data_IF_283736738724
#
_entry.id   IF_283736738724
#
_cell.length_a   1.000
_cell.length_b   1.000
_cell.length_c   1.000
_cell.angle_alpha   90.00
_cell.angle_beta   90.00
_cell.angle_gamma   90.00
#
_symmetry.space_group_name_H-M   'P 1'
#
loop_
_entity.id
_entity.type
_entity.pdbx_description
1 polymer ?
#
# COMPACT_ATOMS: atom_id res chain seq x y z
N UNK A 1 1.74 7.66 0.79
CA UNK A 1 0.33 7.58 1.21
C UNK A 1 0.24 6.48 -0.15
N UNK A 2 -0.70 5.65 0.37
CA UNK A 2 -1.26 4.14 -0.52
C UNK A 2 -0.68 4.60 -2.08
N UNK A 3 -1.38 5.61 -2.89
CA UNK A 3 -1.35 6.17 -3.59
C UNK A 3 0.15 6.56 -4.19
N UNK A 4 0.82 7.01 -3.40
CA UNK A 4 2.61 6.92 -3.72
C UNK A 4 3.25 5.35 -3.75
N UNK A 5 2.53 4.42 -3.51
CA UNK A 5 3.47 2.90 -3.49
C UNK A 5 2.82 2.61 -5.10
N UNK A 6 2.02 2.94 -5.28
CA UNK A 6 1.60 2.12 -6.73
C UNK A 6 2.08 3.30 -7.66
N UNK A 7 1.80 4.43 -7.75
CA UNK A 7 3.02 5.01 -8.90
C UNK A 7 4.23 4.75 -8.52
N UNK A 8 4.60 4.96 -7.62
CA UNK A 8 6.23 4.02 -7.59
C UNK A 8 6.66 2.58 -7.91
N UNK A 9 5.72 1.98 -8.16
CA UNK A 9 5.83 0.84 -8.70
C UNK A 9 6.00 1.00 -10.00
N UNK A 10 4.23 1.52 -10.46
CA UNK A 10 4.29 1.89 -12.03
C UNK A 10 5.44 2.26 -12.70
N UNK A 11 6.37 3.41 -11.55
CA UNK A 11 7.15 4.42 -12.70
C UNK A 11 8.56 3.46 -12.80
N UNK A 12 8.56 2.80 -11.63
CA UNK A 12 10.02 1.71 -11.86
C UNK A 12 10.00 0.49 -12.93
N UNK A 13 8.92 -0.27 -12.99
CA UNK A 13 8.84 -1.28 -13.44
C UNK A 13 8.26 -1.08 -14.56
N UNK A 14 7.78 -0.09 -15.12
CA UNK A 14 6.57 0.32 -16.45
C UNK A 14 5.37 -0.43 -16.37
N UNK A 15 5.14 -1.28 -14.88
CA UNK A 15 3.72 -1.83 -15.26
C UNK A 15 3.04 -1.12 -13.85
N UNK A 16 1.69 -1.94 -14.10
CA UNK A 16 0.59 -1.64 -12.64
C UNK A 16 1.29 -3.04 -11.79
N UNK A 17 0.88 -3.11 -10.45
CA UNK A 17 1.04 -4.05 -10.22
C UNK A 17 0.30 -5.04 -9.70
N UNK A 18 0.53 -6.42 -9.84
CA UNK A 18 -0.45 -7.56 -9.92
C UNK A 18 -0.69 -8.26 -8.29
N UNK A 19 -1.42 -9.53 -8.19
CA UNK A 19 -2.11 -10.17 -7.04
C UNK A 19 -0.62 -10.53 -6.61
N UNK A 20 0.15 -10.94 -6.96
CA UNK A 20 1.73 -11.44 -6.33
C UNK A 20 2.55 -10.55 -6.34
N UNK A 21 2.67 -9.36 -6.94
CA UNK A 21 3.60 -8.16 -6.25
C UNK A 21 3.75 -7.50 -5.25
N UNK A 22 4.80 -8.01 -4.16
CA UNK A 22 4.47 -7.29 -2.90
C UNK A 22 4.25 -5.93 -2.90
N UNK A 23 3.89 -5.30 -1.80
CA UNK A 23 2.75 -4.14 -1.46
C UNK A 23 4.41 -3.14 -1.46
N UNK A 24 5.12 -3.72 -0.48
CA UNK A 24 6.58 -2.88 0.03
C UNK A 24 7.46 -3.96 -0.96
N UNK A 25 7.97 -2.59 -1.79
CA UNK A 25 9.05 -3.42 -2.78
C UNK A 25 9.94 -3.00 -2.64
N UNK A 26 11.43 -3.16 -3.06
CA UNK A 26 12.40 -2.59 -2.81
C UNK A 26 12.99 -1.42 -4.57
N UNK A 27 13.00 -0.95 -4.82
CA UNK A 27 13.04 -0.04 -5.98
C UNK A 27 14.57 -0.02 -6.62
N UNK A 28 15.77 -0.29 -5.73
CA UNK A 28 16.79 -0.39 -6.35
C UNK A 28 17.59 -1.76 -7.04
N UNK A 29 16.82 -2.76 -6.80
CA UNK A 29 16.82 -3.93 -7.98
C UNK A 29 16.01 -4.27 -8.77
N UNK A 30 16.62 -4.61 -9.96
CA UNK A 30 15.86 -4.96 -11.67
C UNK A 30 14.85 -5.68 -11.02
N UNK A 31 14.43 -6.91 -10.29
CA UNK A 31 13.83 -7.76 -9.99
C UNK A 31 12.55 -6.97 -9.05
N UNK A 32 11.01 -7.54 -9.28
CA UNK A 32 10.21 -7.41 -7.86
C UNK A 32 10.37 -7.93 -7.10
N UNK A 33 10.69 -7.51 -6.22
CA UNK A 33 11.43 -7.79 -4.85
C UNK A 33 10.57 -7.32 -3.77
N UNK A 34 10.54 -8.17 -2.65
CA UNK A 34 10.22 -7.32 -1.00
C UNK A 34 11.23 -6.82 -0.39
N UNK A 35 10.81 -5.24 0.37
CA UNK A 35 11.38 -4.81 0.97
C UNK A 35 12.22 -5.58 1.85
N UNK A 36 13.70 -5.50 1.98
CA UNK A 36 13.89 -6.34 3.13
C UNK A 36 13.48 -5.83 4.56
N UNK A 37 13.41 -7.20 5.40
CA UNK A 37 12.82 -6.87 6.77
C UNK A 37 13.07 -5.72 7.64
N UNK A 38 14.52 -5.18 7.53
CA UNK A 38 14.78 -3.98 8.51
C UNK A 38 14.98 -2.69 7.96
N UNK A 39 14.52 -2.97 6.57
CA UNK A 39 14.26 -1.58 5.88
C UNK A 39 12.51 -1.70 5.60
N UNK A 40 11.56 -2.51 6.05
CA UNK A 40 10.59 -2.55 6.02
C UNK A 40 9.94 -1.68 7.23
N UNK A 41 10.78 -2.23 8.44
CA UNK A 41 10.40 -2.16 9.69
C UNK A 41 10.73 -0.50 9.51
N UNK A 42 11.83 0.21 8.85
CA UNK A 42 12.03 1.56 9.11
C UNK A 42 10.87 2.29 8.82
N UNK A 43 10.48 1.92 7.57
CA UNK A 43 9.50 2.38 6.51
C UNK A 43 8.16 2.42 7.20
N UNK A 44 8.12 1.26 8.25
CA UNK A 44 6.89 1.25 9.02
C UNK A 44 6.53 2.27 10.25
N UNK A 45 7.57 2.44 10.50
CA UNK A 45 8.14 3.23 11.94
C UNK A 45 8.03 4.92 11.40
N UNK A 46 8.74 4.80 10.81
CA UNK A 46 8.07 6.25 10.05
C UNK A 46 7.03 6.74 9.85
N UNK A 47 5.88 6.02 9.03
CA UNK A 47 4.77 5.83 8.91
C UNK A 47 3.72 5.97 10.07
N UNK A 48 4.13 5.42 11.17
CA UNK A 48 4.10 5.16 12.27
C UNK A 48 3.97 6.50 13.01
N UNK A 49 5.08 7.26 12.52
CA UNK A 49 5.47 8.78 13.30
C UNK A 49 4.80 9.55 12.50
N UNK A 50 4.22 9.76 11.28
CA UNK A 50 3.70 10.91 10.56
C UNK A 50 2.13 10.45 10.67
N UNK A 51 1.96 9.48 10.78
CA UNK A 51 0.20 8.49 11.10
C UNK A 51 -0.75 8.53 12.40
N UNK A 52 0.59 8.66 13.68
CA UNK A 52 -0.43 8.06 14.73
C UNK A 52 -1.30 6.30 14.76
N UNK A 53 -0.50 5.34 13.91
CA UNK A 53 -0.95 4.53 13.65
C UNK A 53 0.19 3.67 13.87
N UNK A 54 -0.69 2.17 14.56
CA UNK A 54 0.73 1.33 14.62
C UNK A 54 1.84 0.79 13.11
N UNK A 55 2.78 0.04 13.01
CA UNK A 55 3.32 -0.62 12.16
C UNK A 55 2.86 -1.40 11.44
N UNK A 56 1.91 -2.16 12.97
CA UNK A 56 0.84 -3.52 12.32
C UNK A 56 -0.64 -3.02 11.45
N UNK A 57 -0.93 -1.81 11.98
CA UNK A 57 -2.15 -1.45 11.34
C UNK A 57 -1.76 -0.64 9.76
N UNK A 58 -0.45 -0.12 9.40
CA UNK A 58 -0.62 0.35 8.54
C UNK A 58 0.30 -0.91 7.54
N UNK A 59 0.87 -1.75 7.99
CA UNK A 59 0.76 -2.97 7.16
C UNK A 59 -0.44 -3.91 6.39
N UNK A 60 -1.36 -4.13 7.83
CA UNK A 60 -2.45 -4.71 7.10
C UNK A 60 -3.36 -3.79 6.71
N UNK A 61 -3.42 -2.31 6.15
CA UNK A 61 -4.06 -1.60 5.49
C UNK A 61 -4.02 -1.60 4.20
N UNK A 62 -2.31 -1.71 3.98
CA UNK A 62 -1.65 -1.17 2.28
C UNK A 62 -1.88 -2.71 1.83
N UNK A 63 -1.72 -3.62 3.09
CA UNK A 63 -1.73 -5.06 2.40
C UNK A 63 -3.66 -5.36 1.82
N UNK A 64 -4.47 -4.97 2.73
CA UNK A 64 -6.07 -5.08 2.19
C UNK A 64 -6.23 -4.57 1.02
N UNK A 65 -5.63 -2.82 0.74
CA UNK A 65 -5.97 -1.93 -0.27
C UNK A 65 -5.44 -3.19 -1.86
N UNK A 66 -4.09 -3.53 -1.43
CA UNK A 66 -3.35 -4.17 -2.90
C UNK A 66 -4.28 -5.30 -3.13
N UNK A 67 -5.02 -6.26 -2.00
CA UNK A 67 -5.79 -7.30 -2.00
C UNK A 67 -7.07 -6.78 -3.55
N UNK A 68 -7.91 -5.71 -2.66
CA UNK A 68 -8.89 -5.40 -3.26
C UNK A 68 -8.86 -4.90 -4.49
N UNK A 69 -7.67 -3.97 -5.08
CA UNK A 69 -7.57 -3.83 -6.02
C UNK A 69 -7.30 -4.82 -7.14
N UNK A 70 -6.62 -5.64 -6.68
CA UNK A 70 -5.89 -6.55 -7.87
C UNK A 70 -7.65 -7.79 -8.26
N UNK A 71 -8.29 -8.21 -7.04
CA UNK A 71 -9.59 -8.88 -7.22
C UNK A 71 -10.94 -8.25 -7.57
N UNK A 72 -11.23 -6.89 -7.63
CA UNK A 72 -12.11 -6.20 -8.02
C UNK A 72 -12.52 -5.75 -9.50
N UNK A 73 -13.83 -5.83 -9.85
CA UNK A 73 -14.39 -5.25 -10.98
C UNK A 73 -14.35 -3.58 -11.33
N UNK A 74 -13.84 -3.43 -11.95
CA UNK A 74 -13.49 -1.25 -12.33
C UNK A 74 -14.96 -1.09 -12.31
N UNK A 75 -15.90 -1.69 -12.51
CA UNK A 75 -17.42 -0.83 -12.04
C UNK A 75 -17.57 -0.33 -10.72
N UNK A 76 -17.52 -1.24 -9.74
CA UNK A 76 -17.84 -1.45 -8.31
C UNK A 76 -16.16 -0.67 -7.48
N UNK A 77 -15.37 -0.31 -8.55
CA UNK A 77 -14.34 0.13 -7.75
C UNK A 77 -13.83 1.63 -7.12
N UNK A 78 -14.57 2.05 -7.59
CA UNK A 78 -15.02 3.88 -7.60
C UNK A 78 -15.77 4.78 -6.28
N UNK A 79 -16.98 3.46 -6.28
CA UNK A 79 -17.58 3.51 -4.89
C UNK A 79 -16.58 2.97 -3.73
N UNK A 80 -16.49 1.94 -3.71
CA UNK A 80 -15.93 1.23 -2.47
C UNK A 80 -14.64 1.44 -2.36
N UNK A 81 -13.73 2.27 -3.37
CA UNK A 81 -12.74 2.79 -3.07
C UNK A 81 -12.62 4.15 -2.39
N UNK A 82 -14.13 4.72 -2.69
CA UNK A 82 -14.21 5.76 -2.00
C UNK A 82 -14.79 5.84 -0.81
N UNK A 83 -15.40 4.97 -0.18
CA UNK A 83 -15.88 4.65 1.27
C UNK A 83 -15.06 3.82 1.75
N UNK A 84 -13.92 2.65 1.51
CA UNK A 84 -12.32 2.56 2.11
C UNK A 84 -11.52 3.93 2.36
N UNK A 85 -11.87 4.99 1.18
CA UNK A 85 -10.78 6.15 1.80
C UNK A 85 -11.43 7.01 2.85
N UNK A 86 -12.64 6.88 3.11
CA UNK A 86 -14.10 7.27 4.09
C UNK A 86 -13.76 6.99 5.78
N UNK A 87 -13.69 5.46 5.18
CA UNK A 87 -13.67 4.74 6.41
C UNK A 87 -12.25 4.69 7.36
N UNK A 88 -11.44 4.91 6.09
CA UNK A 88 -9.91 4.93 6.79
C UNK A 88 -9.65 6.25 6.99
N UNK A 89 -9.76 7.63 7.21
CA UNK A 89 -9.99 9.09 7.78
C UNK A 89 -10.72 8.79 8.86
N UNK A 90 -12.09 7.81 8.79
CA UNK A 90 -12.60 8.48 10.26
C UNK A 90 -11.88 7.33 11.49
N UNK A 91 -11.10 6.18 10.97
CA UNK A 91 -9.97 5.50 12.00
C UNK A 91 -8.74 6.11 12.49
N UNK A 92 -8.66 7.14 11.50
CA UNK A 92 -7.02 7.97 11.54
C UNK A 92 -7.47 9.27 12.83
N UNK A 93 -9.07 9.64 12.85
CA UNK A 93 -8.97 10.18 14.22
C UNK A 93 -9.44 9.90 15.23
N UNK A 94 -9.76 8.54 15.38
CA UNK A 94 -9.61 7.42 16.60
C UNK A 94 -8.14 7.33 17.09
#
# INVERSE_FOLDING_TARGET
TIHNETRAFEHHYGRKPTGNDPVFFNPYVSGVQPLAGECLNLYLDELARRTGLTPARIYAHHKLYRQIRNHYDPRLWSEALSEYESLSRTYKKM
#
